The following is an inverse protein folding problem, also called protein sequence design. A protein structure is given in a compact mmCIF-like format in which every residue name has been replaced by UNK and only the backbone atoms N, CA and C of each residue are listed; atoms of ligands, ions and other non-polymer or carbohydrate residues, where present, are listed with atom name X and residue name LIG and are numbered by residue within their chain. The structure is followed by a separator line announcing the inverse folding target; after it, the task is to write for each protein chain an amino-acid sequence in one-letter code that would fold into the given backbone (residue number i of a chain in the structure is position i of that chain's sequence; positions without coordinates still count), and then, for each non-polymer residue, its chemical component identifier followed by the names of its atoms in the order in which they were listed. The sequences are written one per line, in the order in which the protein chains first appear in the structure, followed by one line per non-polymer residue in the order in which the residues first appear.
data_IF_102893101576
#
_entry.id   IF_102893101576
#
_cell.length_a   1.000
_cell.length_b   1.000
_cell.length_c   1.000
_cell.angle_alpha   90.00
_cell.angle_beta   90.00
_cell.angle_gamma   90.00
#
_symmetry.space_group_name_H-M   'P 1'
#
loop_
_entity.id
_entity.type
_entity.pdbx_description
1 polymer ?
#
# COMPACT_ATOMS: atom_id res chain seq x y z
N UNK A 1 12.35 -34.25 12.97
CA UNK A 1 13.12 -33.93 11.58
C UNK A 1 13.96 -34.96 10.97
N UNK A 2 14.06 -36.01 11.12
CA UNK A 2 14.75 -37.27 10.61
C UNK A 2 13.59 -37.85 9.15
N UNK A 3 12.61 -37.73 9.22
CA UNK A 3 11.62 -38.19 8.81
C UNK A 3 11.15 -37.07 7.42
N UNK A 4 11.36 -35.78 7.82
CA UNK A 4 11.29 -34.33 6.89
C UNK A 4 12.40 -34.31 5.69
N UNK A 5 13.79 -34.54 6.47
CA UNK A 5 14.83 -34.62 6.00
C UNK A 5 14.56 -36.02 4.35
N UNK A 6 14.31 -37.20 4.78
CA UNK A 6 14.05 -38.52 4.12
C UNK A 6 13.19 -37.75 2.85
N UNK A 7 12.18 -37.28 3.81
CA UNK A 7 10.80 -37.15 2.60
C UNK A 7 11.84 -35.95 1.33
N UNK A 8 12.09 -35.02 1.94
CA UNK A 8 12.56 -33.96 1.02
C UNK A 8 13.69 -34.27 0.28
N UNK A 9 14.65 -35.63 0.51
CA UNK A 9 15.30 -35.97 -0.79
C UNK A 9 14.59 -36.67 -1.24
N UNK A 10 13.56 -38.23 -0.79
CA UNK A 10 12.86 -38.75 -1.60
C UNK A 10 12.73 -37.66 -2.93
N UNK A 11 11.92 -36.45 -2.46
CA UNK A 11 11.45 -35.66 -3.68
C UNK A 11 12.26 -35.53 -4.57
N UNK A 12 13.74 -35.14 -3.72
CA UNK A 12 14.08 -33.97 -4.15
C UNK A 12 14.61 -35.55 -5.90
N UNK A 13 14.87 -36.06 -5.19
CA UNK A 13 15.52 -37.58 -6.20
C UNK A 13 14.32 -37.75 -7.25
N UNK A 14 13.16 -37.90 -7.19
CA UNK A 14 12.01 -37.89 -7.70
C UNK A 14 12.20 -36.84 -8.45
N UNK A 15 11.97 -35.64 -8.34
CA UNK A 15 12.11 -35.02 -8.85
C UNK A 15 13.31 -34.91 -10.48
N UNK A 16 14.25 -34.67 -9.35
CA UNK A 16 15.42 -35.00 -10.35
C UNK A 16 15.49 -35.43 -11.61
N UNK A 17 14.61 -36.64 -11.54
CA UNK A 17 14.55 -38.01 -12.94
C UNK A 17 13.33 -37.49 -13.66
N UNK A 18 12.62 -36.44 -13.30
CA UNK A 18 11.61 -36.54 -14.33
C UNK A 18 12.16 -35.86 -15.55
N UNK A 19 11.26 -35.87 -16.87
CA UNK A 19 12.09 -35.67 -17.83
C UNK A 19 12.15 -34.50 -18.02
N UNK A 20 11.25 -33.41 -17.32
CA UNK A 20 11.02 -32.09 -17.70
C UNK A 20 12.33 -31.21 -16.76
N UNK A 21 12.84 -32.36 -15.70
CA UNK A 21 13.47 -31.42 -14.80
C UNK A 21 15.01 -30.63 -15.41
N UNK A 22 15.38 -31.27 -16.48
CA UNK A 22 16.50 -30.28 -17.32
C UNK A 22 15.70 -28.55 -17.93
N UNK A 23 14.88 -29.06 -17.98
CA UNK A 23 13.75 -27.47 -18.71
C UNK A 23 13.44 -26.35 -17.26
N UNK A 24 13.09 -27.36 -16.12
CA UNK A 24 13.45 -26.29 -14.85
C UNK A 24 14.81 -26.01 -15.13
N UNK A 25 15.46 -26.69 -15.19
CA UNK A 25 16.88 -26.25 -14.74
C UNK A 25 17.57 -24.88 -15.45
N UNK A 26 17.43 -25.44 -16.84
CA UNK A 26 17.36 -24.02 -18.11
C UNK A 26 16.59 -23.20 -18.03
N UNK A 27 15.49 -23.09 -17.04
CA UNK A 27 14.57 -22.01 -17.29
C UNK A 27 14.68 -21.05 -16.14
N UNK A 28 14.89 -21.72 -14.99
CA UNK A 28 15.16 -21.04 -13.29
C UNK A 28 16.46 -20.76 -12.73
N UNK A 29 17.06 -22.09 -13.52
CA UNK A 29 18.57 -21.95 -12.78
C UNK A 29 19.38 -21.89 -13.93
N UNK A 30 18.91 -20.95 -15.17
CA UNK A 30 20.03 -20.33 -15.85
C UNK A 30 20.99 -19.07 -15.44
N UNK A 31 21.90 -19.11 -15.52
CA UNK A 31 22.98 -17.95 -14.53
C UNK A 31 23.38 -17.10 -15.78
N UNK A 32 23.50 -17.19 -17.42
CA UNK A 32 23.29 -16.46 -18.09
C UNK A 32 21.87 -15.55 -18.36
N UNK A 33 20.78 -16.29 -18.01
CA UNK A 33 19.83 -15.22 -18.49
C UNK A 33 19.55 -14.20 -17.08
N UNK A 34 20.01 -15.10 -15.91
CA UNK A 34 19.74 -14.12 -14.35
C UNK A 34 20.65 -13.10 -14.53
N UNK A 35 22.34 -12.99 -15.44
CA UNK A 35 22.88 -11.95 -15.09
C UNK A 35 22.86 -11.43 -16.62
N UNK A 36 22.17 -11.39 -17.15
CA UNK A 36 21.28 -10.28 -18.44
C UNK A 36 20.10 -10.15 -17.67
N UNK A 37 19.04 -10.67 -17.14
CA UNK A 37 17.80 -9.79 -16.47
C UNK A 37 18.03 -9.20 -15.21
N UNK A 38 19.11 -9.43 -14.48
CA UNK A 38 19.93 -8.86 -13.34
C UNK A 38 19.92 -7.35 -12.89
N UNK A 39 20.12 -6.64 -14.20
CA UNK A 39 19.98 -5.15 -14.25
C UNK A 39 18.50 -4.74 -14.90
N UNK A 40 18.36 -5.11 -15.73
CA UNK A 40 16.34 -4.92 -15.67
C UNK A 40 15.46 -4.93 -13.88
N UNK A 41 15.98 -6.26 -13.31
CA UNK A 41 15.09 -6.11 -12.36
C UNK A 41 15.75 -5.12 -10.65
N UNK A 42 16.63 -5.03 -10.79
CA UNK A 42 17.28 -3.91 -10.24
C UNK A 42 17.23 -2.47 -10.37
N UNK A 43 16.90 -2.35 -11.98
CA UNK A 43 16.00 -0.91 -12.08
C UNK A 43 14.93 -1.00 -11.95
N UNK A 44 13.75 -2.21 -11.92
CA UNK A 44 12.66 -2.36 -11.31
C UNK A 44 12.63 -2.46 -9.99
N UNK A 45 13.22 -2.52 -9.23
CA UNK A 45 12.99 -2.80 -8.00
C UNK A 45 12.92 -1.05 -7.30
N UNK A 46 14.56 -0.57 -7.40
CA UNK A 46 14.68 1.06 -7.38
C UNK A 46 13.78 1.80 -7.95
N UNK A 47 13.26 1.16 -9.16
CA UNK A 47 11.28 2.16 -9.31
C UNK A 47 10.99 2.47 -8.01
N UNK A 48 10.46 0.44 -7.85
CA UNK A 48 9.42 0.75 -6.74
C UNK A 48 9.81 1.12 -5.44
N UNK A 49 10.81 1.07 -4.99
CA UNK A 49 11.75 1.72 -3.95
C UNK A 49 11.06 3.27 -3.67
N UNK A 50 11.34 3.91 -5.34
CA UNK A 50 11.25 5.24 -5.08
C UNK A 50 10.03 5.71 -5.55
N UNK A 51 9.21 5.10 -5.95
CA UNK A 51 7.01 4.98 -5.84
C UNK A 51 6.84 5.44 -4.28
N UNK A 52 7.38 3.81 -3.64
CA UNK A 52 7.05 4.10 -1.84
C UNK A 52 7.37 4.96 -1.25
N UNK A 53 9.16 5.37 -1.27
CA UNK A 53 9.38 6.89 -0.59
C UNK A 53 8.61 8.23 -0.81
N UNK A 54 7.89 8.10 -2.10
CA UNK A 54 7.47 9.66 -2.20
C UNK A 54 5.85 9.03 -1.93
N UNK A 55 5.27 7.88 -2.18
CA UNK A 55 4.03 7.70 -2.28
C UNK A 55 3.31 7.72 -0.30
N UNK A 56 4.63 7.14 -0.11
CA UNK A 56 3.88 6.86 1.59
C UNK A 56 3.64 7.78 2.40
N UNK A 57 4.72 8.83 2.57
CA UNK A 57 4.80 10.07 3.06
C UNK A 57 3.57 11.12 2.96
N UNK A 58 2.82 10.97 1.41
CA UNK A 58 1.85 11.45 1.20
C UNK A 58 0.61 10.71 1.55
N UNK A 59 0.60 8.89 1.56
CA UNK A 59 -0.46 8.94 2.29
C UNK A 59 -0.63 8.91 3.64
N UNK A 60 0.31 9.03 4.61
CA UNK A 60 0.29 9.12 5.94
C UNK A 60 0.01 10.57 7.13
N UNK A 61 0.31 11.62 5.67
CA UNK A 61 -0.14 13.06 5.88
C UNK A 61 -1.95 13.25 5.87
N UNK A 62 -1.84 12.88 4.42
CA UNK A 62 -3.40 12.76 3.32
C UNK A 62 -4.82 11.97 4.76
N UNK A 63 -4.13 10.75 5.12
CA UNK A 63 -4.73 9.69 5.63
C UNK A 63 -4.90 10.17 7.15
N UNK A 64 -3.85 10.94 7.90
CA UNK A 64 -3.90 11.76 8.94
C UNK A 64 -5.08 12.65 8.95
N UNK A 65 -5.16 13.74 8.28
CA UNK A 65 -5.76 15.17 8.23
C UNK A 65 -7.69 13.82 7.80
N UNK A 66 -7.51 13.25 6.49
CA UNK A 66 -9.15 13.03 6.43
C UNK A 66 -9.50 12.00 7.81
N UNK A 67 -8.73 11.38 8.92
CA UNK A 67 -9.31 10.71 10.03
C UNK A 67 -9.36 11.72 10.79
N UNK A 68 -8.48 13.19 11.36
CA UNK A 68 -9.08 14.18 11.87
C UNK A 68 -10.23 14.57 11.65
N UNK A 69 -10.46 15.00 10.16
CA UNK A 69 -11.84 15.69 9.48
C UNK A 69 -12.45 14.57 10.21
N UNK A 70 -12.53 13.41 9.97
CA UNK A 70 -13.76 12.51 10.55
C UNK A 70 -14.26 12.64 11.48
N UNK A 71 -13.48 13.32 12.68
CA UNK A 71 -13.85 13.02 14.46
C UNK A 71 -14.00 14.22 14.58
N UNK A 72 -14.18 15.33 13.95
CA UNK A 72 -14.40 16.69 14.52
C UNK A 72 -16.44 16.39 14.23
N UNK A 73 -16.54 16.88 15.04
CA UNK A 73 -18.05 17.02 15.56
C UNK A 73 -18.57 18.24 16.01
N UNK A 74 -18.14 19.25 15.47
CA UNK A 74 -18.67 20.89 15.50
C UNK A 74 -19.84 20.85 14.16
N UNK A 75 -20.88 21.00 14.37
CA UNK A 75 -21.93 21.12 13.29
C UNK A 75 -21.31 22.05 12.02
N UNK A 76 -20.57 22.79 12.05
CA UNK A 76 -19.42 23.45 10.94
C UNK A 76 -18.87 22.86 10.05
N UNK A 77 -18.24 21.65 10.59
CA UNK A 77 -17.81 20.69 9.82
C UNK A 77 -18.29 19.74 9.31
N UNK A 78 -19.57 19.45 9.30
CA UNK A 78 -20.18 18.76 8.56
C UNK A 78 -20.23 18.55 6.96
N UNK A 79 -20.49 19.22 6.27
CA UNK A 79 -20.03 18.89 5.00
C UNK A 79 -18.66 18.42 4.29
N UNK A 80 -17.64 18.86 4.84
CA UNK A 80 -16.39 18.43 5.09
C UNK A 80 -16.40 17.09 5.24
N UNK A 81 -16.35 16.77 6.83
CA UNK A 81 -16.83 14.96 6.76
C UNK A 81 -17.59 14.16 6.10
N UNK A 82 -18.63 14.79 5.72
CA UNK A 82 -19.53 14.04 4.82
C UNK A 82 -18.48 13.73 3.43
N UNK A 83 -18.16 15.06 2.48
CA UNK A 83 -16.92 14.92 2.15
C UNK A 83 -16.10 13.65 2.40
N UNK A 84 -15.31 13.83 3.16
CA UNK A 84 -14.64 12.44 3.98
C UNK A 84 -14.90 11.09 3.97
N UNK A 85 -16.14 10.84 4.41
CA UNK A 85 -16.46 9.71 4.54
C UNK A 85 -16.74 9.28 3.15
N UNK A 86 -17.50 9.98 2.48
CA UNK A 86 -17.91 9.61 1.03
C UNK A 86 -16.40 9.21 0.34
N UNK A 87 -15.63 9.75 0.38
CA UNK A 87 -13.98 9.72 -0.05
C UNK A 87 -13.61 8.52 0.02
N UNK A 88 -13.35 8.01 1.53
CA UNK A 88 -12.81 6.70 2.07
C UNK A 88 -13.89 5.26 1.55
N UNK A 89 -15.35 5.84 1.72
CA UNK A 89 -16.30 4.55 1.29
C UNK A 89 -15.64 4.19 -0.01
N UNK A 90 -15.40 5.24 -1.17
CA UNK A 90 -15.81 5.01 -2.41
C UNK A 90 -14.31 4.01 -2.56
N UNK A 91 -13.02 5.02 -2.21
CA UNK A 91 -12.13 4.21 -2.48
C UNK A 91 -11.51 2.57 -1.69
N UNK A 92 -12.12 2.47 -0.78
CA UNK A 92 -12.54 1.26 0.12
C UNK A 92 -13.21 0.10 -0.57
N UNK A 93 -14.49 0.74 -1.24
CA UNK A 93 -15.14 -0.16 -1.79
C UNK A 93 -14.71 -0.43 -3.05
N UNK A 94 -14.10 0.32 -3.90
CA UNK A 94 -13.27 0.02 -5.26
C UNK A 94 -11.79 -1.05 -5.05
N UNK A 95 -12.15 -1.74 -5.82
CA UNK A 95 -10.06 -2.48 -5.67
C UNK A 95 -9.14 -1.90 -6.61
N UNK A 96 -8.32 -1.79 -5.63
CA UNK A 96 -7.13 -0.67 -5.91
C UNK A 96 -6.65 -0.62 -6.98
N UNK A 97 -6.41 -1.99 -7.76
CA UNK A 97 -5.89 -2.14 -8.90
C UNK A 97 -6.65 -2.27 -10.02
N UNK A 98 -8.12 -1.89 -9.96
CA UNK A 98 -9.05 -1.10 -10.68
C UNK A 98 -8.54 0.25 -10.80
N UNK A 99 -8.53 0.77 -9.47
CA UNK A 99 -7.97 2.27 -9.27
C UNK A 99 -6.83 2.60 -10.13
N UNK A 100 -5.55 1.88 -9.91
CA UNK A 100 -4.40 1.88 -11.02
C UNK A 100 -4.96 1.88 -12.26
N UNK A 101 -5.48 1.00 -12.56
CA UNK A 101 -5.41 1.06 -13.95
C UNK A 101 -6.81 2.19 -14.95
N UNK A 102 -7.43 2.45 -13.79
CA UNK A 102 -8.24 3.58 -14.48
C UNK A 102 -7.06 4.81 -14.18
N UNK A 103 -6.54 5.29 -13.63
CA UNK A 103 -6.02 6.24 -13.91
C UNK A 103 -4.95 6.08 -14.26
N UNK A 104 -3.70 4.92 -14.34
CA UNK A 104 -2.67 4.75 -15.38
C UNK A 104 -3.10 5.00 -16.84
N UNK A 105 -3.99 4.38 -17.00
CA UNK A 105 -4.21 4.12 -18.44
C UNK A 105 -5.11 4.89 -18.96
N UNK A 106 -6.38 5.28 -17.98
CA UNK A 106 -7.31 6.43 -18.64
C UNK A 106 -6.94 7.97 -18.44
N UNK A 107 -6.26 8.29 -17.68
CA UNK A 107 -5.95 9.61 -18.05
C UNK A 107 -4.71 9.97 -18.62
N UNK A 108 -3.54 8.93 -19.08
CA UNK A 108 -2.58 9.15 -20.13
C UNK A 108 -3.62 9.29 -21.47
N UNK A 109 -4.92 8.40 -21.67
CA UNK A 109 -5.41 8.26 -22.78
C UNK A 109 -6.37 9.25 -22.89
N UNK A 110 -6.43 10.45 -22.54
CA UNK A 110 -7.31 11.48 -22.81
C UNK A 110 -6.03 12.24 -23.11
N UNK A 111 -5.10 12.19 -22.80
CA UNK A 111 -3.90 13.55 -23.62
C UNK A 111 -4.63 14.93 -23.58
N UNK A 112 -4.51 15.29 -22.54
CA UNK A 112 -5.19 16.58 -21.88
C UNK A 112 -4.20 17.65 -21.40
N UNK A 113 -4.23 18.37 -22.45
CA UNK A 113 -3.15 19.42 -22.37
C UNK A 113 -3.09 20.11 -20.71
N UNK A 114 -1.24 20.35 -19.98
CA UNK A 114 -0.84 20.71 -19.25
C UNK A 114 -0.66 19.48 -17.79
N UNK A 115 -1.88 18.37 -18.78
CA UNK A 115 -1.60 17.29 -17.71
C UNK A 115 -0.80 16.41 -17.57
N UNK A 116 0.38 15.66 -16.55
CA UNK A 116 0.90 14.56 -17.19
C UNK A 116 0.17 13.33 -17.76
N UNK A 117 1.17 12.96 -18.53
CA UNK A 117 0.78 11.50 -19.75
C UNK A 117 1.68 10.33 -19.17
N UNK A 118 2.24 10.48 -18.34
CA UNK A 118 3.14 9.72 -17.84
C UNK A 118 2.04 8.33 -16.14
N UNK A 119 1.63 7.26 -17.18
CA UNK A 119 1.27 6.34 -16.20
C UNK A 119 1.57 6.22 -15.34
N UNK A 120 3.26 5.94 -15.00
CA UNK A 120 3.17 6.25 -13.09
C UNK A 120 3.47 6.95 -12.14
N UNK A 121 3.31 8.18 -12.68
CA UNK A 121 2.61 9.15 -11.61
C UNK A 121 0.83 9.16 -11.66
N UNK A 122 0.31 8.76 -12.96
CA UNK A 122 -1.32 8.39 -12.18
C UNK A 122 -1.35 7.02 -11.60
N UNK A 123 -0.46 5.63 -12.01
CA UNK A 123 -0.62 4.95 -11.10
C UNK A 123 -0.32 5.13 -9.32
N UNK A 124 0.80 6.11 -9.15
CA UNK A 124 1.74 6.64 -7.84
C UNK A 124 0.40 6.98 -7.65
N UNK A 125 -0.79 8.25 -7.86
CA UNK A 125 -2.10 8.99 -7.56
C UNK A 125 -3.08 8.05 -7.09
N UNK A 126 -3.04 6.85 -7.97
CA UNK A 126 -3.85 5.52 -8.10
C UNK A 126 -3.92 5.26 -6.65
N UNK A 127 -2.41 5.22 -6.27
CA UNK A 127 -2.05 4.33 -4.94
C UNK A 127 -2.04 5.15 -3.40
N UNK A 128 -2.25 6.45 -4.00
CA UNK A 128 -2.26 7.44 -2.96
C UNK A 128 -3.56 7.74 -2.93
N UNK A 129 -4.56 8.09 -3.64
CA UNK A 129 -5.64 7.86 -3.13
C UNK A 129 -6.43 6.55 -2.42
N UNK A 130 -6.00 5.09 -2.82
CA UNK A 130 -6.55 4.45 -2.77
C UNK A 130 -6.05 3.87 -0.93
N UNK A 131 -4.86 4.16 -0.61
CA UNK A 131 -4.38 3.65 0.12
C UNK A 131 -4.49 4.84 1.60
N UNK A 132 -4.54 6.19 1.55
CA UNK A 132 -4.96 6.96 1.99
C UNK A 132 -6.37 7.09 2.86
N UNK A 133 -7.23 6.44 2.08
CA UNK A 133 -8.31 5.77 2.36
C UNK A 133 -8.61 5.01 3.59
N UNK A 134 -7.51 3.70 3.16
CA UNK A 134 -7.96 2.50 3.84
C UNK A 134 -7.06 3.14 4.77
N UNK A 135 -5.80 3.81 5.56
CA UNK A 135 -5.18 4.55 6.49
C UNK A 135 -5.83 5.07 6.98
N UNK A 136 -6.29 5.81 6.63
CA UNK A 136 -7.51 6.92 7.19
C UNK A 136 -8.70 6.24 8.31
N UNK A 137 -8.76 5.12 7.81
CA UNK A 137 -9.49 3.88 9.12
C UNK A 137 -8.43 3.58 9.66
N UNK A 138 -7.34 3.11 9.23
CA UNK A 138 -6.90 2.24 10.51
C UNK A 138 -6.90 3.83 11.58
N UNK A 139 -5.82 4.84 11.18
CA UNK A 139 -5.91 5.96 12.15
C UNK A 139 -7.16 6.15 13.13
N UNK A 140 -8.28 6.39 12.66
CA UNK A 140 -9.55 6.48 13.10
C UNK A 140 -9.94 5.31 14.37
N UNK A 141 -9.81 4.57 13.99
CA UNK A 141 -10.16 3.02 14.40
C UNK A 141 -9.20 3.05 15.82
N UNK A 142 -7.69 3.32 15.57
CA UNK A 142 -6.69 2.85 16.61
C UNK A 142 -7.20 4.36 17.34
N UNK A 143 -7.82 5.65 17.28
CA UNK A 143 -8.21 6.91 18.29
C UNK A 143 -9.21 6.23 19.22
N UNK A 144 -10.38 5.86 18.02
CA UNK A 144 -11.77 5.35 18.78
C UNK A 144 -11.27 3.72 19.65
N UNK A 145 -10.04 2.92 19.17
CA UNK A 145 -10.51 1.66 20.58
C UNK A 145 -9.76 1.99 22.08
N UNK A 146 -8.90 3.58 21.82
CA UNK A 146 -8.88 4.04 23.46
C UNK A 146 -10.24 4.54 24.39
N UNK A 147 -10.60 3.24 25.37
CA UNK A 147 -11.61 3.17 26.51
C UNK A 147 -12.17 4.64 26.28
N UNK A 148 -13.69 4.58 26.41
CA UNK A 148 -13.90 5.62 27.15
C UNK A 148 -13.58 6.33 28.52
N UNK A 149 -13.41 5.24 29.46
CA UNK A 149 -13.41 4.93 31.33
C UNK A 149 -11.54 5.42 31.12
N UNK A 150 -10.89 5.49 30.25
CA UNK A 150 -9.18 6.28 30.14
C UNK A 150 -9.57 7.29 29.84
N UNK A 151 -10.51 8.22 29.28
CA UNK A 151 -10.63 9.77 29.06
C UNK A 151 -11.39 10.23 30.47
N UNK A 152 -12.52 9.72 30.95
CA UNK A 152 -13.17 9.51 31.94
C UNK A 152 -12.40 10.21 33.46
N UNK A 153 -11.38 8.83 33.27
CA UNK A 153 -10.46 9.04 34.67
C UNK A 153 -9.46 10.08 34.32
N UNK A 154 -9.22 10.10 33.47
CA UNK A 154 -8.07 11.47 33.46
C UNK A 154 -8.25 13.05 33.45
N UNK A 155 -9.72 13.15 33.17
CA UNK A 155 -10.67 14.36 33.19
C UNK A 155 -11.05 14.19 35.03
N UNK A 156 -11.14 13.11 35.73
CA UNK A 156 -11.62 13.23 37.12
C UNK A 156 -10.40 13.51 37.75
N UNK A 157 -9.40 13.43 37.01
CA UNK A 157 -7.70 13.89 37.79
C UNK A 157 -7.32 15.57 37.47
N UNK A 158 -8.60 16.01 37.04
CA UNK A 158 -8.63 17.49 36.57
C UNK A 158 -7.99 17.87 34.79
N UNK A 159 -7.34 16.71 34.53
CA UNK A 159 -6.73 16.97 33.19
C UNK A 159 -7.62 17.84 32.06
N UNK A 160 -7.39 19.02 31.65
CA UNK A 160 -8.14 19.26 30.29
C UNK A 160 -8.11 18.17 29.64
N UNK A 161 -9.20 19.04 28.26
CA UNK A 161 -9.71 17.94 27.21
C UNK A 161 -8.10 17.83 26.33
N UNK A 162 -7.42 18.81 26.08
CA UNK A 162 -5.76 18.60 25.48
C UNK A 162 -5.12 17.63 26.12
N UNK A 163 -4.75 18.11 27.12
CA UNK A 163 -4.07 17.43 28.21
C UNK A 163 -4.34 15.53 27.97
N UNK A 164 -5.68 15.14 28.31
CA UNK A 164 -6.31 14.03 27.92
C UNK A 164 -5.96 13.65 27.04
N UNK A 165 -5.96 14.04 25.73
CA UNK A 165 -5.66 13.71 24.45
C UNK A 165 -3.99 13.64 24.33
N UNK A 166 -3.73 14.67 24.69
CA UNK A 166 -1.98 14.35 24.24
C UNK A 166 -1.57 13.58 25.17
N UNK A 167 -1.47 13.41 26.87
CA UNK A 167 -1.25 12.47 27.60
C UNK A 167 -1.61 10.82 27.85
N UNK A 168 -2.73 10.78 27.38
CA UNK A 168 -3.56 9.63 27.25
C UNK A 168 -4.11 8.84 26.13
N UNK A 169 -4.99 9.36 25.41
CA UNK A 169 -5.26 8.96 24.52
C UNK A 169 -4.22 8.95 23.26
N UNK A 170 -3.68 10.48 22.99
CA UNK A 170 -2.75 9.71 21.86
C UNK A 170 -1.30 8.53 21.81
N UNK A 171 -0.95 8.45 23.17
CA UNK A 171 0.11 7.53 23.22
C UNK A 171 -0.54 6.11 23.21
N UNK A 172 -1.41 5.72 23.62
CA UNK A 172 -2.42 4.22 23.57
C UNK A 172 -3.08 4.33 21.32
N UNK A 173 -3.56 5.51 21.12
CA UNK A 173 -4.06 5.38 19.84
C UNK A 173 -2.96 5.08 18.88
N UNK A 174 -1.87 5.60 19.09
CA UNK A 174 0.08 5.27 18.51
C UNK A 174 -0.02 3.65 18.45
N UNK A 175 -0.19 3.18 19.65
CA UNK A 175 0.29 1.84 19.46
C UNK A 175 -0.58 0.55 19.16
N UNK A 176 -1.93 1.46 19.01
CA UNK A 176 -2.89 0.46 18.64
C UNK A 176 -2.75 0.49 16.91
N UNK A 177 -2.36 1.59 16.31
CA UNK A 177 -2.39 1.96 15.19
C UNK A 177 -1.00 1.77 14.87
N UNK A 178 0.44 1.20 14.86
CA UNK A 178 1.33 1.08 14.37
C UNK A 178 1.41 -0.64 14.01
N UNK A 179 0.86 -1.86 14.84
CA UNK A 179 0.97 -2.85 14.03
C UNK A 179 -0.05 -2.99 12.51
N UNK A 180 -1.18 -2.52 12.73
CA UNK A 180 -2.48 -2.20 11.35
C UNK A 180 -1.49 -1.70 10.07
N UNK A 181 -0.75 -0.52 10.43
CA UNK A 181 0.28 0.57 9.48
C UNK A 181 1.23 -0.39 9.14
N UNK A 182 1.85 -1.47 9.64
CA UNK A 182 2.70 -2.30 9.25
C UNK A 182 2.11 -2.99 8.29
N UNK A 183 1.06 -3.46 8.42
CA UNK A 183 0.59 -4.93 7.23
C UNK A 183 0.10 -3.70 6.11
N UNK A 184 -0.21 -2.54 6.73
CA UNK A 184 -0.91 -1.49 4.97
C UNK A 184 0.75 -0.93 4.64
N UNK A 185 1.84 -1.06 4.67
CA UNK A 185 3.13 -1.30 4.21
C UNK A 185 3.42 -2.26 3.47
N UNK A 186 3.38 -3.10 3.93
CA UNK A 186 3.66 -4.77 3.13
C UNK A 186 2.74 -4.83 1.92
N UNK A 187 1.19 -4.19 2.53
CA UNK A 187 0.43 -4.12 1.44
C UNK A 187 0.34 -3.39 0.10
N UNK A 188 1.27 -2.15 0.34
CA UNK A 188 1.12 -1.28 -0.90
C UNK A 188 2.61 -1.75 -1.22
N UNK A 189 3.48 -1.90 -0.89
CA UNK A 189 4.75 -2.47 -1.34
C UNK A 189 4.27 -3.58 -2.62
N UNK A 190 3.70 -3.78 -2.00
CA UNK A 190 2.88 -5.52 -2.94
C UNK A 190 2.10 -4.83 -4.36
N UNK A 191 1.25 -3.83 -3.92
CA UNK A 191 0.23 -3.10 -5.35
C UNK A 191 1.16 -2.19 -6.02
N UNK A 192 2.09 -1.77 -5.52
CA UNK A 192 3.22 -0.84 -6.67
C UNK A 192 3.91 -1.85 -7.38
N UNK A 193 4.12 -2.87 -7.41
CA UNK A 193 4.46 -4.48 -8.49
C UNK A 193 3.59 -4.10 -9.90
N UNK A 194 2.44 -3.85 -9.53
CA UNK A 194 0.94 -3.30 -10.36
C UNK A 194 1.72 -1.89 -11.30
N UNK A 195 1.99 -0.95 -10.73
CA UNK A 195 2.43 0.25 -10.85
C UNK A 195 3.55 0.13 -11.65
N UNK A 196 4.52 -0.67 -11.79
CA UNK A 196 5.52 -0.56 -12.34
C UNK A 196 5.44 -2.06 -13.42
N UNK A 197 4.76 -2.67 -13.93
CA UNK A 197 4.21 -3.16 -14.79
C UNK A 197 3.38 -2.44 -16.05
N UNK A 198 3.03 -1.61 -15.57
CA UNK A 198 2.36 -0.52 -16.62
C UNK A 198 3.82 -0.06 -17.66
N UNK A 199 4.74 0.44 -17.21
CA UNK A 199 5.75 0.50 -17.81
C UNK A 199 6.52 -0.31 -18.40
N UNK A 200 6.18 -1.70 -18.07
CA UNK A 200 7.24 -2.58 -18.62
C UNK A 200 6.08 -3.05 -20.38
N UNK A 201 4.59 -2.86 -19.93
CA UNK A 201 3.95 -2.61 -21.40
C UNK A 201 3.85 -2.10 -21.85
N UNK A 202 4.10 -0.78 -21.63
CA UNK A 202 4.50 0.06 -22.37
C UNK A 202 5.51 0.49 -23.51
N UNK A 203 6.72 -0.10 -22.72
CA UNK A 203 8.03 -0.55 -23.51
C UNK A 203 7.81 -1.53 -24.40
N UNK A 204 7.25 -2.64 -24.10
CA UNK A 204 7.26 -3.65 -24.81
C UNK A 204 6.07 -3.66 -26.10
N UNK A 205 5.09 -2.20 -26.01
CA UNK A 205 4.32 -2.16 -26.60
C UNK A 205 4.92 -1.32 -28.09
N UNK A 206 6.06 -0.25 -27.61
CA UNK A 206 6.79 0.51 -28.76
C UNK A 206 7.92 -0.47 -29.35
N UNK A 207 8.10 -1.70 -28.54
CA UNK A 207 9.30 -2.60 -29.07
C UNK A 207 8.45 -3.21 -30.52
N UNK A 208 6.95 -3.63 -30.63
CA UNK A 208 6.40 -4.13 -31.36
C UNK A 208 5.81 -3.42 -32.64
N UNK A 209 5.96 -2.04 -32.76
CA UNK A 209 5.56 -1.47 -33.65
C UNK A 209 6.99 -0.82 -34.60
#
# INVERSE_FOLDING_TARGET
MASLLAFAVVVSFLVSRTPGWPIVQETFFNGEQFAESFPGLLGAFLLNVRIFMIAEPIILVLSLLIALVRTLRAPVFLPLRVVATVYVDVFRGVPTILVIFLLGFGMPALQLQGVPNDPIFWGTAALVLSYSAYVAEVFRAGIASVHPSQRMAARSLGLSSWQTNRYVVLPQAIRNVVPPLLNDFISLQRSEEHTSELQSRETISYAVF
#
